data_IF_254355263692
#
_entry.id   IF_254355263692
#
_cell.length_a   1.000
_cell.length_b   1.000
_cell.length_c   1.000
_cell.angle_alpha   90.00
_cell.angle_beta   90.00
_cell.angle_gamma   90.00
#
_symmetry.space_group_name_H-M   'P 1'
#
loop_
_entity.id
_entity.type
_entity.pdbx_description
1 polymer ?
#
# COMPACT_ATOMS: atom_id res chain seq x y z
N UNK A 1 -15.32 0.96 -0.14
CA UNK A 1 -14.25 0.10 -0.15
C UNK A 1 -15.28 -1.19 -0.59
N UNK A 2 -16.24 -2.10 0.18
CA UNK A 2 -17.07 -3.19 -0.51
C UNK A 2 -17.85 -2.75 -1.44
N UNK A 3 -18.57 -1.37 -1.39
CA UNK A 3 -19.22 -1.09 -2.89
C UNK A 3 -18.38 -1.12 -4.29
N UNK A 4 -17.23 -0.63 -3.88
CA UNK A 4 -16.43 -0.19 -4.73
C UNK A 4 -15.80 -1.38 -5.10
N UNK A 5 -15.39 -2.66 -4.41
CA UNK A 5 -14.91 -3.98 -5.12
C UNK A 5 -15.88 -4.73 -5.09
N UNK A 6 -16.86 -4.46 -4.80
CA UNK A 6 -18.18 -5.37 -5.65
C UNK A 6 -18.79 -5.04 -6.86
N UNK A 7 -18.53 -3.61 -7.27
CA UNK A 7 -18.41 -2.88 -8.58
C UNK A 7 -17.01 -3.32 -9.61
N UNK A 8 -15.89 -3.72 -8.67
CA UNK A 8 -14.70 -4.22 -9.73
C UNK A 8 -14.51 -5.68 -9.91
N UNK A 9 -15.73 -6.62 -8.98
CA UNK A 9 -15.85 -7.70 -9.16
C UNK A 9 -15.15 -8.65 -8.31
N UNK A 10 -14.39 -7.50 -7.24
CA UNK A 10 -13.48 -8.81 -6.52
C UNK A 10 -13.99 -9.18 -5.75
N UNK A 11 -13.28 -10.26 -4.70
CA UNK A 11 -13.88 -11.73 -4.39
C UNK A 11 -13.84 -10.99 -2.78
N UNK A 12 -14.61 -10.35 -2.45
CA UNK A 12 -15.04 -10.12 -1.04
C UNK A 12 -14.89 -10.77 0.61
N UNK A 13 -14.98 -12.48 0.08
CA UNK A 13 -14.79 -13.32 0.58
C UNK A 13 -13.57 -13.06 2.20
N UNK A 14 -12.57 -13.12 1.77
CA UNK A 14 -11.94 -12.56 3.01
C UNK A 14 -12.57 -11.39 3.82
N UNK A 15 -12.75 -10.38 3.23
CA UNK A 15 -13.46 -9.28 3.93
C UNK A 15 -14.65 -9.79 5.23
N UNK A 16 -15.50 -10.38 4.61
CA UNK A 16 -16.74 -11.20 5.63
C UNK A 16 -15.79 -11.06 6.41
N UNK A 17 -14.43 -12.00 6.57
CA UNK A 17 -14.40 -12.78 8.15
C UNK A 17 -13.48 -11.64 8.85
N UNK A 18 -12.94 -10.59 8.22
CA UNK A 18 -12.45 -9.35 8.84
C UNK A 18 -13.32 -8.74 9.71
N UNK A 19 -14.67 -8.08 8.74
CA UNK A 19 -15.80 -7.47 9.55
C UNK A 19 -16.14 -8.18 10.65
N UNK A 20 -16.64 -9.78 10.47
CA UNK A 20 -16.67 -10.33 11.62
C UNK A 20 -15.41 -10.22 12.47
N UNK A 21 -14.41 -10.58 12.58
CA UNK A 21 -13.41 -10.51 13.38
C UNK A 21 -12.97 -8.85 14.01
N UNK A 22 -13.34 -7.73 13.44
CA UNK A 22 -13.65 -6.65 13.77
C UNK A 22 -14.70 -6.45 14.55
N UNK A 23 -15.47 -6.58 14.44
CA UNK A 23 -16.87 -7.20 15.25
C UNK A 23 -17.12 -7.56 16.49
N UNK A 24 -15.81 -8.74 16.63
CA UNK A 24 -16.07 -9.87 17.59
C UNK A 24 -14.56 -9.45 18.31
N UNK A 25 -14.26 -8.16 17.93
CA UNK A 25 -12.68 -7.80 18.60
C UNK A 25 -11.87 -8.61 18.71
N UNK A 26 -12.16 -9.43 17.75
CA UNK A 26 -11.10 -10.44 17.82
C UNK A 26 -9.64 -10.39 16.90
N UNK A 27 -9.55 -9.54 16.01
CA UNK A 27 -8.69 -9.44 14.55
C UNK A 27 -6.95 -8.95 15.31
N UNK A 28 -5.82 -9.25 15.12
CA UNK A 28 -5.07 -9.07 15.54
C UNK A 28 -3.74 -8.44 14.22
N UNK A 29 -4.51 -8.99 13.15
CA UNK A 29 -3.56 -8.84 11.93
C UNK A 29 -4.17 -8.04 10.50
N UNK A 30 -3.80 -7.29 9.77
CA UNK A 30 -4.13 -6.64 8.50
C UNK A 30 -3.25 -7.28 7.55
N UNK A 31 -4.29 -7.91 6.48
CA UNK A 31 -3.30 -8.12 5.47
C UNK A 31 -2.91 -6.83 4.27
N UNK A 32 -2.00 -6.57 4.00
CA UNK A 32 -1.81 -5.91 3.96
C UNK A 32 -1.00 -6.27 2.74
N UNK A 33 -1.93 -6.41 1.84
CA UNK A 33 -1.15 -6.77 0.46
C UNK A 33 0.09 -6.09 0.44
N UNK A 34 0.99 -6.64 -0.85
CA UNK A 34 2.49 -6.15 -1.22
C UNK A 34 2.35 -4.97 -1.69
N UNK A 35 2.80 -4.12 -1.52
CA UNK A 35 2.97 -2.84 -2.34
C UNK A 35 3.81 -1.77 -2.13
N UNK A 36 4.43 -2.33 -3.26
CA UNK A 36 5.89 -1.43 -3.09
C UNK A 36 5.56 0.44 -3.25
N UNK A 37 4.40 1.29 -3.34
CA UNK A 37 4.18 2.33 -3.14
C UNK A 37 4.03 2.80 -1.32
N UNK A 38 3.70 1.73 -1.10
CA UNK A 38 3.68 2.06 0.86
C UNK A 38 5.05 1.55 1.26
N UNK A 39 6.08 0.61 0.54
CA UNK A 39 7.47 0.55 0.80
C UNK A 39 8.43 1.69 0.69
N UNK A 40 7.84 2.11 -0.45
CA UNK A 40 8.63 3.66 -0.69
C UNK A 40 8.39 4.66 -0.03
N UNK A 41 6.95 4.72 0.13
CA UNK A 41 6.57 5.87 1.42
C UNK A 41 6.80 5.52 2.60
N UNK A 42 7.03 4.29 3.18
CA UNK A 42 7.24 4.26 4.32
C UNK A 42 8.91 3.91 4.82
N UNK A 43 9.79 3.78 4.29
CA UNK A 43 11.04 3.66 3.90
C UNK A 43 11.86 3.80 2.81
N UNK A 44 11.59 4.69 1.76
CA UNK A 44 12.35 4.96 1.15
C UNK A 44 12.63 3.69 0.01
N UNK A 45 11.75 2.27 0.05
CA UNK A 45 12.40 1.13 -0.79
C UNK A 45 11.52 0.91 -2.49
N UNK A 46 12.62 0.38 -2.63
CA UNK A 46 12.45 0.50 -3.93
C UNK A 46 11.95 1.40 -5.06
N UNK A 47 12.37 2.70 -4.46
CA UNK A 47 11.72 3.98 -4.88
C UNK A 47 12.31 4.41 -5.96
N UNK A 48 13.41 3.55 -7.12
CA UNK A 48 14.15 4.38 -8.16
C UNK A 48 13.37 4.89 -9.44
N UNK A 49 12.07 4.64 -9.50
CA UNK A 49 11.75 4.73 -10.92
C UNK A 49 11.65 6.57 -11.15
N UNK A 50 10.81 6.94 -12.39
CA UNK A 50 10.25 7.86 -12.57
C UNK A 50 9.27 9.00 -11.62
N UNK A 51 8.83 7.83 -10.89
CA UNK A 51 7.26 8.17 -10.03
C UNK A 51 7.60 8.09 -8.59
N UNK A 52 8.93 9.13 -8.54
CA UNK A 52 9.69 8.61 -6.80
C UNK A 52 8.39 9.49 -5.66
N UNK A 53 7.61 8.42 -4.77
CA UNK A 53 7.91 9.00 -3.65
C UNK A 53 8.50 9.82 -2.83
N UNK A 54 8.08 10.68 -1.75
CA UNK A 54 9.17 11.54 -1.51
C UNK A 54 8.13 10.10 0.10
N UNK A 55 9.57 9.79 0.88
CA UNK A 55 9.42 9.01 1.87
C UNK A 55 9.36 10.05 2.57
N UNK A 56 8.20 9.31 4.01
CA UNK A 56 8.52 9.69 5.65
C UNK A 56 9.49 9.89 6.10
N UNK A 57 10.35 8.65 5.86
CA UNK A 57 11.82 8.78 6.72
C UNK A 57 12.61 7.27 5.77
N UNK A 58 13.98 7.58 5.82
CA UNK A 58 15.00 6.71 5.76
C UNK A 58 14.74 5.60 6.24
N UNK A 59 15.12 4.37 6.53
CA UNK A 59 15.08 3.35 7.53
C UNK A 59 15.70 3.73 8.81
N UNK A 60 15.18 3.10 9.80
CA UNK A 60 15.89 3.71 11.14
C UNK A 60 16.68 2.79 11.86
N UNK A 61 16.15 1.55 11.59
CA UNK A 61 16.91 0.03 12.22
C UNK A 61 15.66 0.09 13.15
N UNK A 62 15.69 -0.62 14.37
CA UNK A 62 14.51 -1.34 15.60
C UNK A 62 14.82 -0.06 15.93
N UNK A 63 13.41 0.32 16.60
CA UNK A 63 12.94 1.28 17.79
C UNK A 63 13.99 0.84 19.03
N UNK A 64 15.01 1.66 19.95
CA UNK A 64 15.51 1.39 21.10
C UNK A 64 14.50 0.68 22.26
N UNK A 65 13.50 1.12 22.23
CA UNK A 65 12.57 0.38 22.92
C UNK A 65 11.60 -0.54 22.28
N UNK A 66 12.10 -1.21 21.29
CA UNK A 66 11.72 -2.68 20.64
C UNK A 66 11.27 -3.75 22.02
N UNK A 67 9.86 -4.43 22.08
CA UNK A 67 9.42 -5.55 22.62
C UNK A 67 10.47 -6.55 22.19
N UNK A 68 11.01 -7.45 23.40
CA UNK A 68 11.52 -8.64 23.22
C UNK A 68 10.91 -9.55 22.08
N UNK A 69 9.95 -9.49 21.57
CA UNK A 69 8.93 -10.92 20.95
C UNK A 69 9.41 -9.86 19.84
N UNK A 70 9.06 -8.77 18.99
CA UNK A 70 9.60 -7.88 18.04
C UNK A 70 11.05 -8.27 17.67
N UNK A 71 11.83 -8.19 18.58
CA UNK A 71 13.31 -8.00 18.46
C UNK A 71 13.52 -9.33 17.92
N UNK A 72 12.88 -10.61 18.68
CA UNK A 72 13.41 -12.05 18.55
C UNK A 72 12.72 -12.22 17.16
N UNK A 73 11.53 -11.52 16.73
CA UNK A 73 11.22 -11.86 14.86
C UNK A 73 11.90 -11.46 14.11
N UNK A 74 12.62 -10.19 14.59
CA UNK A 74 13.92 -9.65 13.47
C UNK A 74 14.32 -10.36 13.59
N UNK A 75 15.03 -10.36 14.24
CA UNK A 75 16.62 -11.25 14.07
C UNK A 75 16.43 -12.97 13.62
N UNK A 76 15.27 -13.99 13.68
CA UNK A 76 14.81 -14.57 12.98
C UNK A 76 15.04 -14.74 11.39
N UNK A 77 14.46 -13.40 11.01
CA UNK A 77 14.31 -13.38 9.39
C UNK A 77 15.73 -12.85 8.91
N UNK A 78 16.27 -13.59 8.47
CA UNK A 78 17.90 -13.30 8.06
C UNK A 78 17.54 -12.11 6.99
N UNK A 79 16.29 -12.79 6.15
CA UNK A 79 16.49 -11.94 4.34
C UNK A 79 15.66 -10.81 4.43
N UNK A 80 14.77 -10.39 6.23
CA UNK A 80 14.73 -9.18 6.70
C UNK A 80 14.75 -7.93 6.20
N UNK A 81 15.41 -6.97 5.21
CA UNK A 81 15.92 -5.96 5.16
C UNK A 81 15.12 -4.59 5.65
N UNK A 82 15.92 -3.21 5.57
CA UNK A 82 15.29 -2.07 5.58
C UNK A 82 14.49 -2.00 7.14
N UNK A 83 14.80 -2.63 8.28
CA UNK A 83 13.90 -2.45 9.47
C UNK A 83 13.41 -0.38 9.55
N UNK A 84 12.59 -0.21 10.48
CA UNK A 84 12.52 0.40 10.38
C UNK A 84 10.76 1.22 11.18
N UNK A 85 10.33 1.81 11.89
CA UNK A 85 9.29 2.40 12.84
C UNK A 85 8.97 3.69 12.32
N UNK A 86 7.46 3.91 12.64
CA UNK A 86 7.05 5.66 12.26
C UNK A 86 6.25 5.26 13.83
N UNK A 87 5.61 6.82 13.82
CA UNK A 87 4.59 7.25 15.03
C UNK A 87 3.34 7.32 14.27
N UNK A 88 2.18 6.91 14.59
CA UNK A 88 1.11 7.78 14.23
C UNK A 88 0.90 9.25 13.81
N UNK A 89 1.52 10.01 14.17
CA UNK A 89 1.48 11.11 13.70
C UNK A 89 2.46 11.30 12.58
N UNK A 90 3.35 10.35 12.59
CA UNK A 90 4.26 10.47 11.22
C UNK A 90 3.23 10.50 9.90
N UNK A 91 2.74 9.10 10.26
CA UNK A 91 1.64 8.79 9.36
C UNK A 91 0.53 9.75 9.11
N UNK A 92 0.01 10.43 10.01
CA UNK A 92 -1.14 11.08 9.86
C UNK A 92 -1.03 12.60 9.00
N UNK A 93 0.51 13.27 9.60
CA UNK A 93 0.83 14.25 8.96
C UNK A 93 1.45 14.09 7.95
N UNK A 94 1.72 13.07 6.80
CA UNK A 94 2.64 12.61 5.97
C UNK A 94 1.96 12.98 4.79
N UNK A 95 1.69 13.46 3.52
CA UNK A 95 1.54 13.72 2.11
C UNK A 95 0.89 12.75 1.38
N UNK A 96 -0.01 12.18 2.20
CA UNK A 96 -0.94 11.15 1.28
C UNK A 96 -1.54 11.70 0.08
N UNK A 97 -1.55 12.93 -0.45
CA UNK A 97 -1.97 13.48 -1.77
C UNK A 97 -1.24 13.36 -2.71
N UNK A 98 0.31 12.92 -2.81
CA UNK A 98 1.61 12.87 -3.64
C UNK A 98 1.01 12.64 -4.79
N UNK A 99 1.06 13.02 -6.53
CA UNK A 99 0.73 12.60 -7.43
C UNK A 99 1.71 11.96 -8.00
N UNK A 100 1.29 10.15 -8.07
CA UNK A 100 1.81 9.53 -8.66
C UNK A 100 1.66 9.20 -10.53
N UNK A 101 2.17 9.67 -10.87
CA UNK A 101 2.45 9.45 -12.37
C UNK A 101 2.41 7.91 -12.83
N UNK A 102 1.76 7.10 -13.59
CA UNK A 102 1.76 6.07 -14.66
C UNK A 102 1.79 5.44 -15.91
N UNK A 103 2.65 4.85 -16.13
CA UNK A 103 2.30 4.74 -17.72
C UNK A 103 2.51 3.09 -18.07
N UNK A 104 1.42 2.96 -19.66
CA UNK A 104 1.41 1.21 -19.55
C UNK A 104 0.75 0.80 -20.73
N UNK A 105 0.77 -0.02 -21.15
CA UNK A 105 -0.09 -0.49 -22.71
C UNK A 105 -1.46 -1.47 -21.78
N UNK A 106 -2.14 -0.87 -22.64
CA UNK A 106 -3.90 -1.12 -22.43
C UNK A 106 -4.17 -1.61 -24.13
N UNK A 107 -5.37 -2.83 -23.77
CA UNK A 107 -6.35 -2.90 -25.42
C UNK A 107 -7.01 -2.70 -25.81
N UNK A 108 -7.66 -2.19 -26.51
CA UNK A 108 -9.00 -1.10 -27.19
C UNK A 108 -9.97 -1.03 -26.03
N UNK A 109 -10.10 -2.73 -25.62
CA UNK A 109 -11.05 -1.72 -24.39
C UNK A 109 -11.06 -1.30 -22.73
N UNK A 110 -9.82 -1.40 -22.31
CA UNK A 110 -9.19 -1.23 -21.19
C UNK A 110 -9.01 0.61 -21.73
N UNK A 111 -8.56 0.85 -22.81
CA UNK A 111 -8.31 2.14 -23.16
C UNK A 111 -9.91 3.16 -23.50
N UNK A 112 -10.76 2.40 -23.79
CA UNK A 112 -12.49 2.87 -24.07
C UNK A 112 -13.01 2.98 -22.77
N UNK A 113 -12.25 2.40 -21.44
CA UNK A 113 -12.50 2.82 -20.28
C UNK A 113 -11.41 4.08 -19.94
N UNK A 114 -10.30 3.50 -19.82
CA UNK A 114 -9.25 5.06 -19.51
C UNK A 114 -9.83 6.12 -20.25
N UNK A 115 -10.39 6.47 -21.25
CA UNK A 115 -11.44 7.55 -21.43
C UNK A 115 -12.48 8.01 -20.71
N UNK A 116 -12.89 7.17 -20.23
CA UNK A 116 -14.37 7.90 -19.35
C UNK A 116 -13.67 7.72 -17.78
N UNK A 117 -12.93 7.11 -17.80
CA UNK A 117 -12.63 7.12 -15.96
C UNK A 117 -11.45 7.90 -15.62
N UNK A 118 -10.13 8.27 -16.55
CA UNK A 118 -9.37 8.69 -16.39
C UNK A 118 -8.15 7.68 -15.93
N UNK A 119 -8.44 6.57 -16.11
CA UNK A 119 -7.29 5.85 -15.26
C UNK A 119 -7.89 4.29 -16.00
N UNK A 120 -6.72 3.30 -16.29
CA UNK A 120 -7.02 1.90 -16.10
C UNK A 120 -7.43 1.11 -15.31
N UNK A 121 -8.15 -0.01 -15.60
CA UNK A 121 -9.28 -1.06 -14.66
C UNK A 121 -7.68 -2.03 -14.32
N UNK A 122 -6.93 -2.66 -15.63
CA UNK A 122 -5.55 -3.23 -15.87
C UNK A 122 -4.71 -2.76 -16.77
N UNK A 123 -3.33 -3.33 -16.52
CA UNK A 123 -2.73 -2.82 -17.63
C UNK A 123 -1.12 -3.37 -17.82
N UNK A 124 -0.33 -3.45 -19.25
CA UNK A 124 0.87 -3.99 -19.20
C UNK A 124 1.83 -3.30 -18.86
N UNK A 125 2.91 -3.52 -18.36
CA UNK A 125 4.22 -2.87 -18.63
C UNK A 125 4.88 -2.64 -19.67
N UNK A 126 4.85 -3.53 -20.13
CA UNK A 126 5.97 -3.63 -21.37
C UNK A 126 4.92 -4.13 -22.88
N UNK A 127 4.80 -3.69 -23.67
CA UNK A 127 4.18 -4.02 -24.97
C UNK A 127 4.80 -5.58 -25.52
N UNK A 128 3.65 -6.13 -25.33
CA UNK A 128 3.58 -8.02 -25.23
C UNK A 128 2.48 -8.40 -26.29
N UNK A 129 2.98 -9.41 -27.05
CA UNK A 129 1.95 -10.10 -28.01
C UNK A 129 1.63 -11.10 -27.26
N UNK A 130 0.38 -11.38 -26.31
CA UNK A 130 -0.34 -12.67 -25.40
C UNK A 130 -1.64 -12.78 -26.49
N UNK A 131 -1.13 -13.84 -27.23
CA UNK A 131 -2.10 -15.19 -27.83
C UNK A 131 -2.45 -14.08 -29.05
N UNK A 132 -1.86 -13.48 -29.85
CA UNK A 132 -2.50 -12.72 -30.98
C UNK A 132 -3.29 -11.05 -30.77
N UNK A 133 -3.28 -10.94 -29.47
CA UNK A 133 -4.15 -9.50 -29.17
C UNK A 133 -2.77 -8.62 -29.46
N UNK A 134 -2.77 -7.79 -29.92
CA UNK A 134 -2.20 -6.42 -30.36
C UNK A 134 -2.48 -5.30 -29.15
N UNK A 135 -1.32 -5.18 -28.39
CA UNK A 135 -1.61 -4.53 -27.17
C UNK A 135 -0.96 -3.18 -27.11
N UNK A 136 -1.60 -2.42 -27.90
CA UNK A 136 -1.64 -1.40 -29.17
C UNK A 136 -1.40 0.16 -28.29
N UNK A 137 -1.71 0.40 -27.57
CA UNK A 137 -1.69 1.42 -26.51
C UNK A 137 -0.81 2.07 -25.33
N UNK A 138 0.03 2.86 -25.57
CA UNK A 138 0.59 3.51 -24.38
C UNK A 138 -0.15 4.54 -23.68
N UNK A 139 -0.81 4.64 -22.77
CA UNK A 139 -1.34 5.33 -21.56
C UNK A 139 -0.65 5.84 -20.50
N UNK A 140 -0.70 7.44 -20.00
CA UNK A 140 -0.62 7.90 -19.12
C UNK A 140 -1.86 8.14 -18.03
N UNK A 141 -1.89 7.94 -16.74
CA UNK A 141 -2.53 8.41 -15.74
C UNK A 141 -1.50 8.95 -14.70
N UNK A 142 -2.61 9.58 -13.57
CA UNK A 142 -1.60 9.98 -12.30
C UNK A 142 -3.20 9.83 -11.15
N UNK A 143 -2.48 8.98 -10.57
CA UNK A 143 -3.59 8.58 -9.00
C UNK A 143 -2.77 9.37 -7.90
N UNK A 144 -3.66 9.50 -6.72
CA UNK A 144 -2.74 10.06 -5.36
C UNK A 144 -2.31 8.77 -4.96
N UNK A 145 -0.94 8.85 -3.74
CA UNK A 145 -0.70 8.09 -3.35
C UNK A 145 -1.82 6.94 -2.16
N UNK A 146 -2.49 8.06 -1.25
CA UNK A 146 -3.31 7.13 -0.64
C UNK A 146 -4.42 6.31 -1.67
N UNK A 147 -4.70 6.73 -2.98
CA UNK A 147 -5.52 5.85 -4.11
C UNK A 147 -4.52 4.71 -4.21
N UNK A 148 -3.44 4.37 -4.13
CA UNK A 148 -2.34 3.27 -4.63
C UNK A 148 -2.05 2.60 -3.18
N UNK A 149 -2.22 2.93 -2.46
CA UNK A 149 -1.92 2.24 -0.97
C UNK A 149 -3.23 1.98 -0.35
N UNK A 150 -4.66 2.17 -0.92
CA UNK A 150 -5.80 1.89 -0.27
C UNK A 150 -5.77 1.28 1.16
N UNK A 151 -6.24 0.14 1.37
CA UNK A 151 -6.38 -0.35 2.50
C UNK A 151 -5.67 -0.40 3.98
N UNK A 152 -4.71 0.24 3.51
CA UNK A 152 -3.51 0.78 4.63
C UNK A 152 -4.07 2.34 4.63
N UNK A 153 -4.44 3.40 4.05
CA UNK A 153 -4.46 4.50 4.11
C UNK A 153 -6.00 4.69 5.20
N UNK A 154 -6.63 4.15 4.30
CA UNK A 154 -8.42 3.86 4.29
C UNK A 154 -9.00 3.28 5.81
N UNK A 155 -8.06 2.17 6.06
CA UNK A 155 -8.28 1.29 7.21
C UNK A 155 -7.18 1.69 8.37
N UNK A 156 -6.15 1.27 8.10
CA UNK A 156 -4.92 1.38 8.88
C UNK A 156 -4.38 2.02 9.67
N UNK A 157 -4.21 3.72 8.89
CA UNK A 157 -4.22 4.61 9.90
C UNK A 157 -4.81 5.29 10.79
N UNK A 158 -6.79 5.21 10.04
CA UNK A 158 -7.63 5.29 11.08
C UNK A 158 -7.46 4.72 12.53
N UNK A 159 -7.52 3.25 12.56
CA UNK A 159 -7.63 2.39 13.30
C UNK A 159 -5.82 2.60 14.67
N UNK A 160 -4.72 2.81 13.51
CA UNK A 160 -3.51 3.23 14.89
C UNK A 160 -4.33 4.71 14.94
N UNK A 161 -4.98 5.64 14.68
CA UNK A 161 -5.06 7.42 15.81
C UNK A 161 -6.31 6.48 16.36
N UNK A 162 -7.00 5.82 16.26
CA UNK A 162 -8.16 5.25 17.63
C UNK A 162 -7.11 5.00 18.49
N UNK A 163 -6.67 4.14 18.88
CA UNK A 163 -5.11 3.38 19.35
C UNK A 163 -4.56 4.20 20.03
N UNK A 164 -4.29 5.34 19.56
CA UNK A 164 -3.61 6.47 19.83
C UNK A 164 -4.19 7.09 20.74
N UNK A 165 -5.28 7.30 21.10
CA UNK A 165 -6.33 7.48 22.03
C UNK A 165 -5.95 9.46 22.15
N UNK A 166 -6.07 9.92 21.24
CA UNK A 166 -5.12 11.77 21.12
C UNK A 166 -3.77 11.65 21.85
N UNK A 167 -2.76 10.39 21.78
CA UNK A 167 -1.30 10.62 21.75
C UNK A 167 -0.66 10.47 20.76
N UNK A 168 -1.23 11.07 19.40
CA UNK A 168 -0.30 10.09 18.02
C UNK A 168 1.30 9.90 18.07
N UNK A 169 2.26 9.89 19.37
CA UNK A 169 3.79 9.63 19.40
C UNK A 169 3.19 8.60 20.27
N UNK A 170 2.33 8.04 20.69
CA UNK A 170 2.17 7.00 21.87
C UNK A 170 2.29 5.66 21.52
N UNK A 171 1.71 5.58 20.24
CA UNK A 171 1.78 4.64 19.10
C UNK A 171 2.91 4.53 17.72
N UNK A 172 3.14 3.66 17.57
CA UNK A 172 3.94 3.88 16.19
C UNK A 172 3.97 1.91 15.97
N UNK A 173 4.03 1.93 14.30
CA UNK A 173 3.98 1.17 13.77
C UNK A 173 5.82 0.91 13.62
N UNK A 174 5.94 -0.84 13.70
CA UNK A 174 7.52 -1.68 13.50
C UNK A 174 7.79 -2.34 11.99
N UNK A 175 8.50 -2.32 11.40
CA UNK A 175 8.20 -2.76 10.22
C UNK A 175 9.92 -3.07 9.31
N UNK A 176 9.48 -4.13 8.61
CA UNK A 176 10.43 -4.53 7.80
C UNK A 176 10.25 -4.96 6.79
N UNK A 177 10.91 -5.53 5.50
CA UNK A 177 10.09 -6.03 4.07
C UNK A 177 11.28 -7.17 4.12
N UNK A 178 10.21 -8.32 3.31
CA UNK A 178 11.36 -9.16 2.63
C UNK A 178 11.88 -8.43 0.99
N UNK A 179 12.14 -9.40 0.56
CA UNK A 179 13.04 -9.30 -1.22
C UNK A 179 11.76 -9.61 -2.02
#
# INVERSE_FOLDING_TARGET
MLQRCKKRGEGTSLWGEWIKKEQEGTYDFVDIHRNYRLYAALANVRNYYYNRVKPISEPRGLPSDVSTVVKEKADEWDEAHDHSYLTVKELSEFDWDQKICFEGFVDDEQYSEFLKNGAPTWWYRDESEWGGVTLCRLIQWTETLKDCVDTFYTWSIPKLIELADGDLESVRIVFWFDN
#
